data_IF_852794012569
#
_entry.id   IF_852794012569
#
_cell.length_a   1.000
_cell.length_b   1.000
_cell.length_c   1.000
_cell.angle_alpha   90.00
_cell.angle_beta   90.00
_cell.angle_gamma   90.00
#
_symmetry.space_group_name_H-M   'P 1'
#
loop_
_entity.id
_entity.type
_entity.pdbx_description
1 polymer ?
#
# COMPACT_ATOMS: atom_id res chain seq x y z
N UNK A 1 33.49 33.81 4.40
CA UNK A 1 32.03 33.39 5.00
C UNK A 1 31.90 31.22 3.86
N UNK A 2 32.69 30.77 4.82
CA UNK A 2 32.50 29.34 4.40
C UNK A 2 31.17 28.81 4.53
N UNK A 3 30.62 28.18 3.42
CA UNK A 3 29.37 27.36 3.33
C UNK A 3 29.68 26.20 3.78
N UNK A 4 28.82 25.54 4.93
CA UNK A 4 28.82 24.09 5.44
C UNK A 4 28.71 23.10 3.82
N UNK A 5 29.77 22.02 3.51
CA UNK A 5 29.99 21.20 2.92
C UNK A 5 28.52 20.41 2.94
N UNK A 6 27.55 20.40 1.94
CA UNK A 6 26.13 19.04 2.37
C UNK A 6 27.19 17.58 2.31
N UNK A 7 26.67 17.31 3.39
CA UNK A 7 26.62 15.77 3.70
C UNK A 7 26.27 15.32 2.26
N UNK A 8 27.68 14.40 2.17
CA UNK A 8 27.16 13.29 0.78
C UNK A 8 26.14 12.53 0.77
N UNK A 9 25.33 12.67 -0.24
CA UNK A 9 24.04 11.61 -0.61
C UNK A 9 24.36 10.21 -0.85
N UNK A 10 24.17 9.39 0.53
CA UNK A 10 24.14 7.80 0.91
C UNK A 10 23.51 7.05 -0.24
N UNK A 11 24.43 6.49 -1.59
CA UNK A 11 23.48 5.59 -2.53
C UNK A 11 22.72 5.12 -1.58
N UNK A 12 21.13 5.64 -1.93
CA UNK A 12 19.91 5.21 -1.30
C UNK A 12 20.12 3.61 -1.99
N UNK A 13 20.40 2.59 -1.38
CA UNK A 13 20.01 0.92 -1.90
C UNK A 13 18.78 1.26 -2.64
N UNK A 14 18.85 1.01 -4.17
CA UNK A 14 17.27 0.99 -4.84
C UNK A 14 17.05 -0.59 -4.42
N UNK A 15 15.64 0.04 -3.63
CA UNK A 15 14.93 -1.72 -3.02
C UNK A 15 14.37 -2.25 -4.01
N UNK A 16 15.29 -2.96 -4.85
CA UNK A 16 14.79 -4.44 -5.95
C UNK A 16 14.16 -5.11 -4.82
N UNK A 17 13.62 -5.94 -5.99
CA UNK A 17 13.05 -7.34 -5.05
C UNK A 17 14.10 -8.23 -4.58
N UNK A 18 15.20 -8.35 -5.20
CA UNK A 18 16.46 -9.11 -5.06
C UNK A 18 16.96 -8.38 -3.49
N UNK A 19 16.63 -7.55 -4.05
CA UNK A 19 17.34 -6.90 -1.80
C UNK A 19 16.29 -7.17 -0.98
N UNK A 20 15.34 -7.37 -1.24
CA UNK A 20 14.12 -7.35 -0.21
C UNK A 20 14.27 -8.82 0.06
N UNK A 21 14.34 -9.91 -0.72
CA UNK A 21 14.42 -11.34 -0.35
C UNK A 21 15.94 -11.36 0.36
N UNK A 22 16.53 -11.13 0.03
CA UNK A 22 18.45 -11.10 0.78
C UNK A 22 17.93 -10.46 1.81
N UNK A 23 17.49 -9.01 2.56
CA UNK A 23 17.43 -8.86 3.31
C UNK A 23 15.89 -9.28 4.55
N UNK A 24 15.50 -10.03 3.78
CA UNK A 24 14.22 -11.32 4.35
C UNK A 24 15.49 -12.32 5.00
N UNK A 25 16.05 -12.74 4.33
CA UNK A 25 17.03 -13.80 5.17
C UNK A 25 18.14 -13.62 6.01
N UNK A 26 18.78 -12.15 5.90
CA UNK A 26 19.46 -11.73 6.69
C UNK A 26 18.78 -11.40 7.79
N UNK A 27 17.33 -10.98 8.10
CA UNK A 27 16.69 -10.96 9.21
C UNK A 27 16.69 -8.57 9.22
N UNK A 28 17.15 -8.67 7.98
CA UNK A 28 17.16 -6.90 8.56
C UNK A 28 15.88 -6.12 7.83
N UNK A 29 14.85 -7.08 7.12
CA UNK A 29 13.76 -6.66 6.63
C UNK A 29 13.06 -7.81 7.64
N UNK A 30 12.23 -6.89 8.95
CA UNK A 30 11.26 -7.94 9.64
C UNK A 30 9.73 -8.00 9.21
N UNK A 31 9.55 -6.95 9.16
CA UNK A 31 7.88 -6.92 8.81
C UNK A 31 7.73 -6.55 7.29
N UNK A 32 7.27 -7.95 6.41
CA UNK A 32 6.89 -7.61 4.77
C UNK A 32 5.57 -7.58 4.47
N UNK A 33 4.36 -6.67 3.83
CA UNK A 33 3.24 -7.07 3.34
C UNK A 33 3.94 -6.75 1.65
N UNK A 34 3.45 -7.88 1.32
CA UNK A 34 3.23 -7.98 -0.07
C UNK A 34 1.69 -8.14 -0.89
N UNK A 35 1.10 -7.30 -1.90
CA UNK A 35 -0.24 -7.15 -2.27
C UNK A 35 0.03 -7.39 -3.58
N UNK A 36 -1.09 -8.41 -4.38
CA UNK A 36 -1.41 -8.46 -5.78
C UNK A 36 -0.02 -9.24 -6.05
N UNK A 37 0.63 -10.39 -5.72
CA UNK A 37 1.88 -10.77 -6.31
C UNK A 37 2.02 -12.25 -6.08
N UNK A 38 2.35 -13.20 -6.44
CA UNK A 38 3.09 -14.31 -5.87
C UNK A 38 4.21 -14.37 -6.20
N UNK A 39 4.77 -14.06 -5.36
CA UNK A 39 6.41 -13.82 -5.62
C UNK A 39 7.27 -15.26 -5.04
N UNK A 40 7.01 -15.77 -4.04
CA UNK A 40 7.31 -16.94 -3.80
C UNK A 40 6.99 -18.03 -4.73
N UNK A 41 6.09 -18.19 -5.67
CA UNK A 41 6.31 -19.11 -6.92
C UNK A 41 7.01 -18.19 -7.72
N UNK A 42 6.42 -16.83 -8.57
CA UNK A 42 7.26 -15.82 -9.31
C UNK A 42 8.87 -15.23 -9.21
N UNK A 43 9.38 -15.28 -8.11
CA UNK A 43 10.04 -14.75 -7.88
C UNK A 43 11.50 -15.55 -7.90
N UNK A 44 13.06 -15.47 -8.34
CA UNK A 44 13.86 -16.23 -8.63
C UNK A 44 14.36 -16.75 -7.40
N UNK A 45 15.35 -17.76 -7.52
CA UNK A 45 16.08 -18.74 -6.45
C UNK A 45 15.27 -18.38 -5.50
N UNK A 46 14.41 -19.44 -5.11
CA UNK A 46 12.69 -19.93 -4.07
C UNK A 46 14.14 -19.92 -2.90
N UNK A 47 14.79 -21.60 -3.10
CA UNK A 47 15.36 -21.98 -1.75
C UNK A 47 16.25 -21.56 -0.91
N UNK A 48 16.99 -20.49 -1.80
CA UNK A 48 18.25 -19.72 -1.21
C UNK A 48 18.00 -18.86 -0.67
N UNK A 49 16.96 -17.93 -1.03
CA UNK A 49 16.75 -16.82 -0.38
C UNK A 49 15.20 -16.49 0.69
N UNK A 50 14.63 -16.41 -0.55
CA UNK A 50 13.31 -16.05 -0.35
C UNK A 50 12.37 -16.65 0.85
N UNK A 51 12.18 -18.20 0.30
CA UNK A 51 11.50 -19.39 1.24
C UNK A 51 12.56 -20.11 2.57
N UNK A 52 13.63 -19.16 3.44
CA UNK A 52 14.15 -19.35 4.03
C UNK A 52 13.96 -17.88 4.69
N UNK A 53 14.27 -16.92 4.07
CA UNK A 53 13.53 -15.56 5.04
C UNK A 53 11.89 -15.59 5.14
N UNK A 54 11.38 -15.79 4.03
CA UNK A 54 9.97 -15.69 4.67
C UNK A 54 9.55 -16.73 5.93
N UNK A 55 9.78 -17.92 5.78
CA UNK A 55 10.35 -18.65 7.11
C UNK A 55 10.44 -18.27 8.47
N UNK A 56 11.61 -17.01 8.21
CA UNK A 56 12.46 -17.01 9.24
C UNK A 56 11.27 -16.58 10.97
N UNK A 57 11.58 -16.60 11.76
CA UNK A 57 10.82 -16.53 13.45
C UNK A 57 10.81 -14.93 13.70
N UNK A 58 12.09 -14.35 12.82
CA UNK A 58 12.20 -12.78 12.80
C UNK A 58 11.53 -12.18 12.07
N UNK A 59 10.60 -12.78 10.98
CA UNK A 59 10.06 -12.01 10.20
C UNK A 59 8.38 -12.04 10.52
N UNK A 60 7.69 -11.13 9.87
CA UNK A 60 6.23 -11.21 9.83
C UNK A 60 5.98 -10.92 8.52
N UNK A 61 4.93 -11.92 7.33
CA UNK A 61 5.01 -12.19 6.42
C UNK A 61 3.29 -11.52 6.52
N UNK A 62 2.78 -10.63 5.73
CA UNK A 62 1.92 -10.54 5.49
C UNK A 62 1.42 -10.64 3.63
N UNK A 63 0.24 -11.21 3.43
CA UNK A 63 0.02 -11.12 1.74
C UNK A 63 -1.35 -11.01 1.75
N UNK A 64 -1.53 -10.52 1.31
CA UNK A 64 -2.79 -10.26 -0.11
C UNK A 64 -3.28 -10.73 -1.05
N UNK A 65 -4.35 -11.38 -0.86
CA UNK A 65 -4.36 -12.41 -2.11
C UNK A 65 -5.42 -12.79 -2.20
N UNK A 66 -6.56 -12.86 -3.06
CA UNK A 66 -7.97 -13.51 -3.58
C UNK A 66 -7.81 -14.98 -3.33
N UNK A 67 -6.90 -15.44 -3.73
CA UNK A 67 -6.60 -16.88 -3.69
C UNK A 67 -5.55 -17.49 -2.96
N UNK A 68 -5.60 -18.59 -2.32
CA UNK A 68 -4.98 -18.99 -1.49
C UNK A 68 -3.40 -19.63 -2.36
N UNK A 69 -2.31 -18.77 -2.36
CA UNK A 69 -1.19 -18.95 -3.48
C UNK A 69 -0.39 -19.64 -2.37
N UNK A 70 0.71 -20.14 -3.04
CA UNK A 70 2.09 -20.49 -2.39
C UNK A 70 2.38 -19.32 -2.21
N UNK A 71 2.68 -18.13 -2.33
CA UNK A 71 2.91 -16.84 -0.99
C UNK A 71 2.02 -17.07 0.18
N UNK A 72 0.55 -17.14 -0.16
CA UNK A 72 -0.18 -17.19 1.13
C UNK A 72 0.19 -18.38 1.78
N UNK A 73 0.23 -19.50 1.45
CA UNK A 73 0.52 -20.75 1.71
C UNK A 73 1.68 -21.03 2.71
N UNK A 74 3.07 -19.52 2.84
CA UNK A 74 4.00 -19.63 3.30
C UNK A 74 3.97 -18.15 4.32
N UNK A 75 2.91 -17.44 4.26
CA UNK A 75 2.44 -16.05 4.90
C UNK A 75 2.06 -16.48 6.37
N UNK A 76 2.55 -15.66 6.90
CA UNK A 76 2.04 -15.83 8.93
C UNK A 76 0.78 -15.00 9.19
N UNK A 77 0.08 -13.52 8.12
CA UNK A 77 -1.58 -13.58 7.70
C UNK A 77 -1.25 -13.38 6.69
N UNK A 78 -3.07 -13.75 5.89
CA UNK A 78 -3.40 -13.46 5.22
C UNK A 78 -4.45 -13.05 5.24
N UNK A 79 -4.63 -11.88 4.13
CA UNK A 79 -5.93 -10.72 3.97
C UNK A 79 -6.59 -11.41 3.09
N UNK A 80 -7.59 -11.50 2.98
CA UNK A 80 -8.59 -11.62 1.20
C UNK A 80 -8.75 -10.41 0.84
N UNK A 81 -8.46 -10.52 -0.04
CA UNK A 81 -8.40 -8.99 -1.46
C UNK A 81 -9.81 -9.25 -2.50
N UNK A 82 -10.00 -7.99 -2.52
CA UNK A 82 -11.14 -8.05 -3.32
C UNK A 82 -10.50 -8.03 -5.00
N UNK A 83 -11.01 -8.58 -6.39
CA UNK A 83 -10.19 -8.25 -7.57
C UNK A 83 -11.17 -7.52 -8.52
N UNK A 84 -9.84 -6.87 -9.25
CA UNK A 84 -10.56 -6.17 -10.82
C UNK A 84 -11.78 -5.42 -10.44
N UNK A 85 -12.94 -6.35 -11.02
CA UNK A 85 -13.99 -5.41 -11.47
C UNK A 85 -14.85 -5.33 -9.93
N UNK A 86 -14.48 -6.51 -8.79
CA UNK A 86 -14.66 -5.64 -7.69
C UNK A 86 -14.39 -4.65 -7.15
N UNK A 87 -13.39 -3.68 -7.77
CA UNK A 87 -13.64 -2.46 -7.04
C UNK A 87 -13.59 -1.83 -8.20
N UNK A 88 -14.01 0.01 -7.94
CA UNK A 88 -13.14 0.84 -9.24
C UNK A 88 -11.99 0.93 -9.44
N UNK A 89 -11.48 1.13 -10.33
CA UNK A 89 -9.76 1.25 -10.97
C UNK A 89 -9.57 1.50 -12.06
N UNK A 90 -7.91 1.38 -12.40
CA UNK A 90 -7.55 2.32 -13.45
C UNK A 90 -6.58 1.18 -13.34
N UNK A 91 -6.11 1.18 -15.51
CA UNK A 91 -4.85 0.31 -15.74
C UNK A 91 -4.31 1.03 -17.07
N UNK A 92 -3.23 1.09 -17.10
CA UNK A 92 -2.08 1.56 -18.37
C UNK A 92 -1.35 0.03 -18.72
N UNK A 93 -1.95 0.73 -19.98
CA UNK A 93 -1.09 -0.82 -21.12
C UNK A 93 0.20 0.10 -21.23
N UNK A 94 0.79 -0.96 -22.44
CA UNK A 94 1.89 -0.59 -23.04
C UNK A 94 2.24 -0.01 -24.23
N UNK A 95 0.97 0.80 -24.73
CA UNK A 95 0.91 2.07 -25.79
C UNK A 95 1.11 3.63 -24.76
N UNK A 96 0.37 3.42 -23.03
CA UNK A 96 0.43 4.39 -22.63
C UNK A 96 -0.52 4.93 -22.62
N UNK A 97 -2.27 4.26 -22.65
CA UNK A 97 -3.29 4.40 -23.03
C UNK A 97 -3.77 4.09 -21.01
N UNK A 98 -3.99 4.79 -20.54
CA UNK A 98 -5.28 4.71 -19.05
C UNK A 98 -6.68 3.82 -19.55
N UNK A 99 -6.57 3.42 -18.53
CA UNK A 99 -8.31 2.81 -19.21
C UNK A 99 -8.74 2.51 -17.43
N UNK A 100 -10.22 3.14 -17.24
CA UNK A 100 -10.72 3.30 -16.08
C UNK A 100 -11.78 2.11 -16.56
N UNK A 101 -12.19 1.47 -15.18
CA UNK A 101 -13.64 1.05 -15.10
C UNK A 101 -14.53 0.87 -13.52
N UNK A 102 -15.89 0.84 -13.55
CA UNK A 102 -16.41 1.08 -12.52
C UNK A 102 -16.58 -0.29 -11.59
N UNK A 103 -16.69 -0.38 -10.54
CA UNK A 103 -17.19 -1.26 -9.99
C UNK A 103 -18.39 -1.76 -10.14
N UNK A 104 -18.08 -3.42 -10.48
CA UNK A 104 -19.41 -4.61 -11.22
C UNK A 104 -20.36 -4.53 -10.25
N UNK A 105 -19.29 -5.65 -9.05
CA UNK A 105 -19.96 -6.64 -8.36
C UNK A 105 -19.23 -6.16 -6.80
N UNK A 106 -19.87 -6.46 -5.75
CA UNK A 106 -19.24 -6.82 -4.49
C UNK A 106 -18.72 -8.09 -4.33
N UNK A 107 -17.44 -7.63 -3.66
CA UNK A 107 -16.18 -8.77 -3.24
C UNK A 107 -16.72 -10.20 -2.41
N UNK A 108 -16.70 -11.27 -2.06
CA UNK A 108 -17.36 -12.60 -1.38
C UNK A 108 -17.24 -11.86 -0.11
N UNK A 109 -17.93 -12.12 0.63
CA UNK A 109 -17.63 -12.42 2.06
C UNK A 109 -16.79 -10.91 2.70
N UNK A 110 -16.24 -11.06 3.32
CA UNK A 110 -15.34 -9.90 4.56
C UNK A 110 -13.75 -9.53 3.03
N UNK A 111 -13.80 -10.25 2.19
CA UNK A 111 -12.85 -9.24 1.52
C UNK A 111 -12.88 -8.09 0.49
N UNK A 112 -11.92 -7.62 1.00
CA UNK A 112 -11.61 -5.88 0.64
C UNK A 112 -10.58 -5.53 -0.35
N UNK A 113 -10.38 -4.24 -1.18
CA UNK A 113 -9.76 -4.10 -2.12
C UNK A 113 -8.07 -3.87 -1.24
N UNK A 114 -7.00 -3.69 -2.22
CA UNK A 114 -5.63 -3.39 -1.64
C UNK A 114 -5.74 -1.99 -1.27
N UNK A 115 -6.34 -1.04 -1.93
CA UNK A 115 -6.75 0.39 -1.36
C UNK A 115 -7.24 0.81 -0.17
N UNK A 116 -8.39 -0.19 -0.21
CA UNK A 116 -9.43 -0.10 1.23
C UNK A 116 -8.33 -0.48 2.64
N UNK A 117 -7.92 -1.62 2.14
CA UNK A 117 -6.40 -2.14 2.93
C UNK A 117 -5.45 -1.05 3.53
N UNK A 118 -4.46 -0.50 2.75
CA UNK A 118 -3.76 0.62 2.86
C UNK A 118 -3.97 1.66 3.24
N UNK A 119 -5.64 2.14 2.82
CA UNK A 119 -6.06 3.40 3.46
C UNK A 119 -6.73 3.18 5.23
N UNK A 120 -7.25 2.33 5.24
CA UNK A 120 -7.27 1.90 6.68
C UNK A 120 -6.47 1.80 7.79
N UNK A 121 -5.26 1.09 6.98
CA UNK A 121 -3.85 0.89 8.05
C UNK A 121 -3.51 1.86 8.14
N UNK A 122 -3.22 2.83 7.46
CA UNK A 122 -2.48 4.08 7.52
C UNK A 122 -3.50 4.94 8.88
N UNK A 123 -4.89 4.51 9.08
CA UNK A 123 -5.90 5.20 10.28
C UNK A 123 -4.64 4.79 11.57
N UNK A 124 -4.64 4.14 11.52
CA UNK A 124 -3.52 2.99 12.95
C UNK A 124 -1.89 3.88 13.53
N UNK A 125 -1.43 4.84 12.63
CA UNK A 125 -0.71 5.22 12.92
C UNK A 125 -0.83 7.05 13.14
N UNK A 126 0.12 7.77 13.88
CA UNK A 126 0.24 9.23 14.61
C UNK A 126 0.96 9.29 13.91
N UNK A 127 1.06 10.58 13.07
CA UNK A 127 2.91 11.11 12.47
C UNK A 127 3.75 11.54 13.73
N UNK A 128 3.30 11.14 15.24
CA UNK A 128 4.61 11.20 16.19
C UNK A 128 5.42 9.88 16.36
N UNK A 129 4.52 8.76 15.69
CA UNK A 129 4.89 7.11 15.65
C UNK A 129 5.96 7.04 14.59
N UNK A 130 5.59 7.81 13.49
CA UNK A 130 6.46 7.58 12.06
C UNK A 130 7.50 8.30 12.01
N UNK A 131 7.13 9.65 12.23
CA UNK A 131 7.64 10.85 11.67
C UNK A 131 9.01 11.41 12.45
N UNK A 132 10.33 11.68 12.36
CA UNK A 132 11.23 11.74 13.43
C UNK A 132 11.05 13.53 14.07
N UNK A 133 10.95 13.78 14.92
CA UNK A 133 11.11 15.03 15.67
C UNK A 133 11.10 16.30 14.90
N UNK A 134 12.03 16.27 14.22
CA UNK A 134 12.53 17.39 12.96
C UNK A 134 11.41 17.62 12.54
N UNK A 135 10.83 16.80 11.68
CA UNK A 135 9.52 17.13 10.43
C UNK A 135 8.78 17.71 11.10
N UNK A 136 8.19 17.30 12.62
CA UNK A 136 6.70 17.94 13.63
C UNK A 136 7.06 19.46 13.76
N UNK A 137 8.65 20.08 14.14
CA UNK A 137 8.91 21.28 14.17
C UNK A 137 8.74 22.25 12.68
N UNK A 138 8.85 21.48 11.63
CA UNK A 138 8.77 22.39 10.34
C UNK A 138 7.42 22.44 10.12
N UNK A 139 6.85 21.33 9.97
CA UNK A 139 5.27 21.13 9.90
C UNK A 139 4.30 20.88 10.88
N UNK A 140 4.03 22.00 11.58
CA UNK A 140 3.14 22.00 13.27
C UNK A 140 1.97 21.44 12.72
N UNK A 141 1.41 21.63 11.47
CA UNK A 141 -0.21 21.44 11.15
C UNK A 141 -0.01 19.73 11.18
N UNK A 142 0.82 19.31 10.97
CA UNK A 142 0.49 17.54 10.84
C UNK A 142 0.90 16.65 12.05
N UNK A 143 0.83 17.59 13.32
CA UNK A 143 1.22 17.31 14.62
C UNK A 143 -0.18 16.20 15.05
N UNK A 144 -0.19 15.66 16.00
CA UNK A 144 -0.88 14.67 16.32
C UNK A 144 -1.98 13.90 15.54
N UNK A 145 -1.59 14.19 14.07
CA UNK A 145 -2.94 13.36 13.06
C UNK A 145 -2.49 12.03 12.50
N UNK A 146 -3.29 11.32 11.87
CA UNK A 146 -3.20 9.90 11.48
C UNK A 146 -2.28 10.07 10.15
N UNK A 147 -1.79 9.30 9.88
CA UNK A 147 -1.11 9.05 8.20
C UNK A 147 -2.37 8.87 7.43
N UNK A 148 -3.39 8.46 7.81
CA UNK A 148 -4.69 8.91 6.84
C UNK A 148 -5.21 10.02 6.78
N UNK A 149 -5.44 10.99 7.56
CA UNK A 149 -5.43 12.54 7.23
C UNK A 149 -4.56 13.02 6.72
N UNK A 150 -3.52 12.49 7.27
CA UNK A 150 -1.66 13.76 6.11
C UNK A 150 -2.23 12.92 4.70
N UNK A 151 -2.05 11.54 4.24
CA UNK A 151 -2.05 11.50 3.14
C UNK A 151 -3.56 11.20 1.91
N UNK A 152 -4.31 10.68 2.98
CA UNK A 152 -5.77 10.39 2.02
C UNK A 152 -7.14 11.17 2.17
N UNK A 153 -7.29 11.86 3.51
CA UNK A 153 -7.94 12.90 4.01
C UNK A 153 -7.85 14.09 3.88
N UNK A 154 -6.51 14.88 3.01
CA UNK A 154 -6.01 16.50 2.82
C UNK A 154 -7.85 16.72 2.03
N UNK A 155 -7.62 18.34 2.05
CA UNK A 155 -8.23 18.96 1.24
C UNK A 155 -8.67 18.60 -0.26
N UNK A 156 -7.25 18.37 -0.34
CA UNK A 156 -7.44 18.13 -1.72
C UNK A 156 -7.77 16.79 -2.67
N UNK A 157 -7.72 15.39 -2.01
CA UNK A 157 -8.04 14.56 -1.99
C UNK A 157 -9.48 14.23 -1.65
N UNK A 158 -9.81 14.56 -0.59
CA UNK A 158 -10.66 14.75 -0.11
C UNK A 158 -11.96 15.59 -0.79
N UNK A 159 -11.93 16.56 -1.87
CA UNK A 159 -12.31 17.69 -2.66
C UNK A 159 -13.76 16.95 -3.31
N UNK A 160 -13.49 15.77 -3.80
CA UNK A 160 -14.71 15.32 -4.64
C UNK A 160 -15.74 14.54 -3.90
N UNK A 161 -17.28 14.94 -3.49
CA UNK A 161 -17.87 14.39 -2.73
C UNK A 161 -18.73 12.92 -3.21
N UNK A 162 -19.29 12.26 -2.52
CA UNK A 162 -19.72 10.65 -2.89
C UNK A 162 -20.97 11.37 -4.21
N UNK A 163 -21.88 12.66 -4.23
CA UNK A 163 -22.56 12.48 -5.11
C UNK A 163 -22.22 12.97 -6.32
N UNK A 164 -21.22 12.71 -7.02
CA UNK A 164 -20.70 12.56 -8.48
C UNK A 164 -20.77 11.36 -8.68
N UNK A 165 -20.77 10.68 -7.74
CA UNK A 165 -21.10 8.94 -8.16
C UNK A 165 -22.52 8.64 -8.63
N UNK A 166 -23.12 8.23 -9.61
CA UNK A 166 -24.33 7.46 -9.68
C UNK A 166 -24.91 6.76 -8.57
N UNK A 167 -26.13 7.00 -8.16
CA UNK A 167 -26.90 6.47 -7.11
C UNK A 167 -26.64 5.02 -7.22
N UNK A 168 -26.86 4.12 -8.33
CA UNK A 168 -26.56 2.93 -8.56
C UNK A 168 -25.43 2.49 -8.47
N UNK A 169 -24.06 3.33 -8.95
CA UNK A 169 -23.01 3.06 -8.73
C UNK A 169 -22.12 2.48 -7.65
N UNK A 170 -21.72 0.88 -7.78
CA UNK A 170 -21.23 0.57 -6.41
C UNK A 170 -19.66 1.32 -6.74
N UNK A 171 -18.90 1.83 -5.15
CA UNK A 171 -17.73 2.28 -4.89
C UNK A 171 -17.76 1.75 -3.47
N UNK A 172 -17.33 1.03 -3.07
CA UNK A 172 -17.34 0.13 -2.06
C UNK A 172 -16.50 1.75 -0.61
N UNK A 173 -14.92 1.99 -0.98
CA UNK A 173 -14.65 2.48 -0.61
C UNK A 173 -14.81 4.21 -0.32
N UNK A 174 -15.04 5.03 -1.25
CA UNK A 174 -15.54 6.43 -1.57
C UNK A 174 -16.89 5.87 -0.25
N UNK A 175 -17.88 4.99 -0.85
CA UNK A 175 -19.13 5.30 0.16
C UNK A 175 -18.97 5.07 1.44
N UNK A 176 -17.95 4.46 1.90
CA UNK A 176 -17.01 4.20 3.64
C UNK A 176 -16.87 5.39 3.93
N UNK A 177 -16.05 6.17 3.09
CA UNK A 177 -15.07 7.22 3.00
C UNK A 177 -15.80 8.60 3.13
N UNK A 178 -16.62 8.82 2.78
CA UNK A 178 -17.53 9.65 2.31
C UNK A 178 -17.27 10.89 1.80
N UNK A 179 -16.35 10.38 0.43
CA UNK A 179 -15.79 11.27 -0.52
C UNK A 179 -15.02 10.38 -1.50
N UNK A 180 -15.07 10.75 -2.81
CA UNK A 180 -14.61 10.19 -3.90
C UNK A 180 -13.05 9.81 -4.29
N UNK A 181 -12.87 9.37 -3.13
CA UNK A 181 -11.60 8.70 -2.93
C UNK A 181 -10.80 8.45 -4.21
N UNK A 182 -10.89 7.83 -5.06
CA UNK A 182 -10.39 7.26 -6.46
C UNK A 182 -9.78 8.48 -7.05
N UNK A 183 -10.99 9.91 -7.37
CA UNK A 183 -11.05 10.82 -7.44
C UNK A 183 -10.32 11.66 -7.53
N UNK A 184 -9.89 11.58 -5.99
CA UNK A 184 -9.23 12.48 -5.25
C UNK A 184 -7.46 12.13 -5.60
N UNK A 185 -7.83 10.81 -5.34
CA UNK A 185 -5.85 10.32 -5.36
C UNK A 185 -5.54 10.43 -6.89
N UNK A 186 -6.43 10.58 -8.21
CA UNK A 186 -5.76 10.20 -9.49
C UNK A 186 -6.00 12.18 -10.05
N UNK A 187 -6.37 13.18 -9.06
CA UNK A 187 -6.36 14.42 -9.56
C UNK A 187 -5.11 15.15 -8.90
N UNK A 188 -4.77 14.43 -7.68
CA UNK A 188 -3.90 15.42 -6.93
C UNK A 188 -2.23 15.05 -7.19
#
# INVERSE_FOLDING_TARGET
MEYPERAPFRRKSVCTRLAQDRALKDGKLNVYWTMCTNNMQAGPNINEERMPGWRDPRNFIIVSDPYPTVSALAADLILPTAMWVEKEGAYGNAERRTQFWRQQVQAPGEAKSDLWQLVQFSRRFKTEEVWPKICWRRNRNCVAKTLYEVLYATPEVSKFPVSELAEDQLNDESRELGFYLQKGLFEE
#
